data_IF_966264767050
#
_entry.id   IF_966264767050
#
_cell.length_a   1.000
_cell.length_b   1.000
_cell.length_c   1.000
_cell.angle_alpha   90.00
_cell.angle_beta   90.00
_cell.angle_gamma   90.00
#
_symmetry.space_group_name_H-M   'P 1'
#
loop_
_entity.id
_entity.type
_entity.pdbx_description
1 polymer ?
#
# COMPACT_ATOMS: atom_id res chain seq x y z
N UNK A 1 -25.11 6.96 -17.90
CA UNK A 1 -24.25 6.47 -17.02
C UNK A 1 -22.81 6.49 -16.36
N UNK A 2 -21.61 7.26 -16.91
CA UNK A 2 -20.96 7.79 -16.19
C UNK A 2 -21.18 8.88 -15.37
N UNK A 3 -22.39 9.39 -16.00
CA UNK A 3 -22.75 10.78 -14.10
C UNK A 3 -23.28 9.92 -13.23
N UNK A 4 -24.02 8.87 -13.28
CA UNK A 4 -24.91 8.58 -12.34
C UNK A 4 -23.96 7.85 -11.21
N UNK A 5 -23.27 7.03 -12.17
CA UNK A 5 -21.96 6.36 -11.39
C UNK A 5 -21.30 7.27 -10.52
N UNK A 6 -20.92 8.35 -11.07
CA UNK A 6 -20.01 9.19 -10.21
C UNK A 6 -20.78 9.82 -9.32
N UNK A 7 -22.44 10.34 -9.35
CA UNK A 7 -23.26 10.62 -8.42
C UNK A 7 -23.50 9.89 -7.27
N UNK A 8 -23.33 8.60 -7.81
CA UNK A 8 -23.49 7.59 -6.39
C UNK A 8 -22.61 7.13 -5.73
N UNK A 9 -21.21 7.53 -6.51
CA UNK A 9 -20.03 7.40 -5.49
C UNK A 9 -19.88 8.56 -4.91
N UNK A 10 -20.27 9.80 -4.94
CA UNK A 10 -19.98 10.78 -4.09
C UNK A 10 -20.96 11.04 -2.89
N UNK A 11 -22.39 9.93 -2.85
CA UNK A 11 -22.83 9.61 -1.94
C UNK A 11 -22.69 8.82 -1.00
N UNK A 12 -21.38 8.46 -1.21
CA UNK A 12 -20.74 7.14 -0.51
C UNK A 12 -19.79 8.42 0.91
N UNK A 13 -19.39 9.69 0.45
CA UNK A 13 -18.83 10.56 1.72
C UNK A 13 -19.43 11.57 1.19
N UNK A 14 -19.51 11.86 3.21
CA UNK A 14 -20.31 12.53 3.69
C UNK A 14 -19.76 14.38 2.99
N UNK A 15 -20.36 15.24 2.74
CA UNK A 15 -20.06 16.76 2.48
C UNK A 15 -19.28 17.08 4.13
N UNK A 16 -18.09 17.66 3.63
CA UNK A 16 -17.15 18.54 4.94
C UNK A 16 -15.99 17.99 5.65
N UNK A 17 -15.95 18.06 6.70
CA UNK A 17 -14.96 17.37 7.46
C UNK A 17 -14.42 16.09 7.30
N UNK A 18 -16.02 15.16 7.39
CA UNK A 18 -15.32 13.39 7.21
C UNK A 18 -15.01 13.30 5.86
N UNK A 19 -15.08 13.96 4.65
CA UNK A 19 -14.43 14.13 3.64
C UNK A 19 -12.94 14.50 3.39
N UNK A 20 -13.23 15.83 4.11
CA UNK A 20 -11.35 16.22 4.21
C UNK A 20 -10.55 15.28 5.00
N UNK A 21 -11.47 14.49 5.70
CA UNK A 21 -10.56 13.73 6.88
C UNK A 21 -9.96 12.12 6.23
N UNK A 22 -11.06 12.29 5.36
CA UNK A 22 -10.97 10.67 4.29
C UNK A 22 -10.18 10.99 3.44
N UNK A 23 -10.08 11.62 2.44
CA UNK A 23 -9.21 12.77 1.40
C UNK A 23 -7.80 12.60 1.95
N UNK A 24 -7.43 13.29 3.36
CA UNK A 24 -5.97 13.60 4.07
C UNK A 24 -5.53 12.29 4.12
N UNK A 25 -6.44 11.18 4.83
CA UNK A 25 -6.10 9.73 5.38
C UNK A 25 -5.19 9.52 3.97
N UNK A 26 -5.67 9.55 2.75
CA UNK A 26 -5.81 8.66 1.57
C UNK A 26 -4.40 9.48 1.35
N UNK A 27 -4.28 10.69 1.32
CA UNK A 27 -3.13 11.24 0.94
C UNK A 27 -1.74 10.59 1.80
N UNK A 28 -1.97 10.89 3.49
CA UNK A 28 -1.16 10.68 3.66
C UNK A 28 -0.78 9.00 3.77
N UNK A 29 -1.56 8.03 3.43
CA UNK A 29 -1.50 6.74 3.21
C UNK A 29 -0.77 6.29 1.43
N UNK A 30 -0.69 7.30 0.93
CA UNK A 30 -0.07 7.62 -0.09
C UNK A 30 1.73 7.83 0.02
N UNK A 31 1.75 8.91 0.28
CA UNK A 31 3.12 9.33 0.90
C UNK A 31 3.68 8.28 2.17
N UNK A 32 3.43 8.01 2.59
CA UNK A 32 3.62 6.77 3.55
C UNK A 32 4.48 5.47 2.57
N UNK A 33 3.70 5.02 1.85
CA UNK A 33 4.21 4.25 0.49
C UNK A 33 5.37 5.22 -0.10
N UNK A 34 5.21 5.97 -0.79
CA UNK A 34 6.21 6.75 -1.46
C UNK A 34 7.74 6.49 -0.07
N UNK A 35 7.66 7.01 0.70
CA UNK A 35 8.74 7.30 2.05
C UNK A 35 9.38 5.44 1.95
N UNK A 36 8.57 4.58 1.88
CA UNK A 36 8.86 3.09 2.65
C UNK A 36 9.95 2.79 1.11
N UNK A 37 9.42 3.02 0.13
CA UNK A 37 10.32 2.68 -1.16
C UNK A 37 11.74 3.10 -0.91
N UNK A 38 11.55 4.85 -0.81
CA UNK A 38 12.81 5.61 -0.55
C UNK A 38 13.63 5.36 0.16
N UNK A 39 13.21 5.03 1.06
CA UNK A 39 13.73 4.38 2.60
C UNK A 39 14.41 3.03 2.50
N UNK A 40 13.84 2.32 1.83
CA UNK A 40 14.52 0.70 1.68
C UNK A 40 15.29 1.04 0.38
N UNK A 41 15.44 1.70 -1.08
CA UNK A 41 16.40 2.02 -2.29
C UNK A 41 17.84 2.45 -1.30
N UNK A 42 17.30 3.07 -0.44
CA UNK A 42 19.00 4.26 0.25
C UNK A 42 19.07 2.45 1.16
N UNK A 43 18.47 2.38 2.23
CA UNK A 43 18.69 1.22 3.40
C UNK A 43 19.38 -0.12 2.73
N UNK A 44 18.95 -0.23 1.74
CA UNK A 44 19.75 -1.57 0.86
C UNK A 44 20.76 -2.63 1.00
N UNK A 45 21.73 -0.94 0.76
CA UNK A 45 23.18 -1.49 1.20
C UNK A 45 23.69 -2.06 2.56
N UNK A 46 23.27 -0.87 3.68
CA UNK A 46 23.51 -1.30 4.98
C UNK A 46 22.42 -3.06 5.26
N UNK A 47 21.27 -2.81 4.96
CA UNK A 47 21.01 -4.13 5.36
C UNK A 47 21.33 -5.40 4.75
N UNK A 48 22.22 -5.24 3.54
CA UNK A 48 23.01 -6.20 2.77
C UNK A 48 24.35 -6.48 4.10
N UNK A 49 24.73 -5.34 4.07
CA UNK A 49 26.15 -5.84 5.23
C UNK A 49 25.56 -6.18 6.24
N UNK A 50 24.50 -5.76 7.20
CA UNK A 50 24.27 -6.15 8.51
C UNK A 50 23.69 -7.78 8.28
N UNK A 51 23.44 -8.06 7.40
CA UNK A 51 22.78 -9.74 7.31
C UNK A 51 23.51 -10.41 6.34
N UNK A 52 24.68 -10.11 5.97
CA UNK A 52 25.71 -10.52 5.01
C UNK A 52 25.42 -10.97 3.80
N UNK A 53 24.26 -10.42 3.28
CA UNK A 53 23.88 -11.00 2.08
C UNK A 53 24.19 -9.98 0.97
N UNK A 54 24.19 -10.84 -0.12
CA UNK A 54 24.75 -10.44 -1.64
C UNK A 54 23.89 -9.63 -2.06
N UNK A 55 24.59 -8.87 -3.26
CA UNK A 55 23.68 -7.11 -4.08
C UNK A 55 22.56 -8.25 -4.78
N UNK A 56 22.95 -9.51 -5.11
CA UNK A 56 21.69 -10.28 -5.89
C UNK A 56 20.62 -10.64 -4.78
N UNK A 57 21.30 -11.33 -3.75
CA UNK A 57 20.31 -11.80 -2.87
C UNK A 57 19.12 -10.54 -2.09
N UNK A 58 19.76 -9.36 -1.57
CA UNK A 58 19.13 -8.45 -1.62
C UNK A 58 17.97 -7.69 -2.63
N UNK A 59 18.49 -7.83 -4.06
CA UNK A 59 17.49 -7.28 -5.00
C UNK A 59 16.54 -8.24 -5.01
N UNK A 60 16.06 -9.43 -4.08
CA UNK A 60 14.69 -10.02 -3.95
C UNK A 60 13.53 -9.58 -3.27
N UNK A 61 14.42 -8.47 -1.97
CA UNK A 61 13.36 -7.80 -1.14
C UNK A 61 12.60 -6.54 -2.11
N UNK A 62 13.46 -5.82 -3.05
CA UNK A 62 12.66 -5.25 -3.70
C UNK A 62 11.72 -5.97 -4.63
N UNK A 63 12.38 -7.02 -5.39
CA UNK A 63 11.42 -7.72 -6.01
C UNK A 63 10.12 -8.39 -5.73
N UNK A 64 10.13 -9.00 -4.48
CA UNK A 64 9.11 -9.39 -3.70
C UNK A 64 8.24 -8.67 -3.56
N UNK A 65 8.10 -7.25 -3.63
CA UNK A 65 7.47 -6.02 -2.89
C UNK A 65 6.80 -5.94 -4.46
N UNK A 66 7.54 -5.59 -5.43
CA UNK A 66 7.02 -5.40 -6.44
C UNK A 66 6.07 -5.93 -7.52
N UNK A 67 6.42 -7.30 -7.31
CA UNK A 67 5.76 -8.65 -7.66
C UNK A 67 4.51 -8.28 -6.77
N UNK A 68 4.40 -8.46 -5.58
CA UNK A 68 2.73 -8.68 -5.38
C UNK A 68 2.51 -6.98 -5.23
N UNK A 69 2.78 -6.13 -5.45
CA UNK A 69 2.31 -4.93 -5.85
C UNK A 69 1.39 -5.09 -7.49
N UNK A 70 2.49 -5.70 -8.10
CA UNK A 70 1.56 -5.87 -9.31
C UNK A 70 0.61 -6.66 -9.69
N UNK A 71 0.68 -8.00 -8.52
CA UNK A 71 -0.34 -8.85 -8.29
C UNK A 71 -1.85 -8.09 -7.93
N UNK A 72 -1.68 -7.61 -6.87
CA UNK A 72 -2.22 -6.65 -6.22
C UNK A 72 -3.25 -5.62 -6.98
N UNK A 73 -2.58 -4.65 -7.74
CA UNK A 73 -3.15 -3.74 -8.49
C UNK A 73 -4.68 -4.12 -9.08
N UNK A 74 -4.74 -5.04 -9.90
CA UNK A 74 -5.99 -5.50 -10.67
C UNK A 74 -7.02 -5.98 -9.50
N UNK A 75 -6.36 -7.05 -8.48
CA UNK A 75 -7.20 -7.56 -7.71
C UNK A 75 -7.60 -6.33 -6.48
N UNK A 76 -7.13 -5.43 -6.08
CA UNK A 76 -8.06 -4.06 -5.30
C UNK A 76 -8.67 -3.93 -5.90
N UNK A 77 -9.29 -3.70 -7.02
CA UNK A 77 -10.67 -3.37 -7.45
C UNK A 77 -11.78 -4.10 -6.91
N UNK A 78 -11.59 -5.93 -7.48
CA UNK A 78 -12.41 -6.83 -7.02
C UNK A 78 -12.58 -6.99 -5.01
N UNK A 79 -11.19 -7.07 -4.60
CA UNK A 79 -11.94 -6.95 -3.26
C UNK A 79 -12.77 -5.82 -2.70
N UNK A 80 -11.73 -4.26 -2.85
CA UNK A 80 -13.08 -2.81 -2.74
C UNK A 80 -14.23 -3.36 -2.93
N UNK A 81 -14.92 -4.06 -4.33
CA UNK A 81 -15.94 -4.69 -4.54
C UNK A 81 -16.89 -5.54 -3.23
N UNK A 82 -15.91 -6.04 -2.89
CA UNK A 82 -16.49 -7.01 -2.20
C UNK A 82 -16.67 -6.79 -1.06
N UNK A 83 -15.65 -6.47 -0.10
CA UNK A 83 -15.26 -6.12 1.22
C UNK A 83 -15.68 -4.27 1.60
N UNK A 84 -15.93 -3.53 1.03
CA UNK A 84 -16.41 -1.87 0.44
C UNK A 84 -14.69 -1.29 0.36
N UNK A 85 -14.66 -0.24 -0.44
CA UNK A 85 -13.70 0.79 0.03
C UNK A 85 -13.42 1.20 1.33
N UNK A 86 -14.12 1.37 2.01
CA UNK A 86 -13.38 1.76 3.51
C UNK A 86 -12.81 0.47 4.32
N UNK A 87 -13.46 -0.80 3.99
CA UNK A 87 -12.84 -1.55 4.70
C UNK A 87 -11.82 -2.26 4.09
N UNK A 88 -11.71 -2.60 2.77
CA UNK A 88 -10.21 -2.74 2.06
C UNK A 88 -8.83 -1.82 2.30
N UNK A 89 -9.82 -0.42 2.79
CA UNK A 89 -7.84 0.76 2.53
C UNK A 89 -8.24 0.60 3.64
N UNK A 90 -9.00 0.24 5.00
CA UNK A 90 -8.24 0.08 6.81
C UNK A 90 -7.58 -1.26 6.75
N UNK A 91 -8.13 -2.48 5.99
CA UNK A 91 -7.60 -3.37 5.82
C UNK A 91 -6.09 -3.66 5.24
N UNK A 92 -5.81 -2.59 4.34
CA UNK A 92 -4.23 -2.09 3.52
C UNK A 92 -3.92 -1.77 4.39
N UNK A 93 -3.99 -0.72 4.61
CA UNK A 93 -3.15 0.30 6.00
C UNK A 93 -2.72 -0.74 6.83
N UNK A 94 -3.42 -1.68 7.70
CA UNK A 94 -3.22 -2.17 8.78
C UNK A 94 -1.90 -3.77 8.20
N UNK A 95 -1.89 -4.18 7.22
CA UNK A 95 -1.11 -5.07 6.54
C UNK A 95 0.20 -4.43 6.25
N UNK A 96 -0.25 -3.29 5.21
CA UNK A 96 1.53 -2.80 5.42
C UNK A 96 1.96 -2.55 6.45
N UNK A 97 1.38 -1.49 7.24
CA UNK A 97 1.89 -0.88 8.41
C UNK A 97 2.44 -2.24 9.03
N UNK A 98 1.71 -3.15 10.04
CA UNK A 98 2.07 -4.56 10.54
C UNK A 98 3.18 -5.31 9.30
N UNK A 99 3.25 -5.40 8.70
CA UNK A 99 4.48 -5.97 7.65
C UNK A 99 5.76 -5.43 7.82
N UNK A 100 5.54 -3.88 7.67
CA UNK A 100 6.42 -2.95 7.62
C UNK A 100 7.81 -3.01 9.40
N UNK A 101 6.46 -3.00 10.30
CA UNK A 101 6.92 -2.88 11.41
C UNK A 101 8.03 -4.64 11.74
N UNK A 102 7.55 -5.72 11.15
CA UNK A 102 8.02 -6.96 10.94
C UNK A 102 9.38 -6.94 10.28
N UNK A 103 9.21 -6.12 9.08
CA UNK A 103 10.71 -6.01 8.13
C UNK A 103 11.53 -5.62 9.23
N UNK A 104 11.11 -4.40 9.51
CA UNK A 104 12.27 -3.47 10.72
C UNK A 104 12.96 -4.39 12.00
N UNK A 105 11.63 -5.70 11.92
CA UNK A 105 12.24 -6.48 13.50
C UNK A 105 13.04 -7.80 12.59
N UNK A 106 13.28 -7.86 11.45
CA UNK A 106 13.94 -8.78 10.64
C UNK A 106 15.19 -9.06 10.85
N UNK A 107 15.81 -10.18 11.15
CA UNK A 107 16.91 -11.17 11.41
C UNK A 107 17.76 -11.62 10.04
N UNK A 108 16.91 -12.07 9.22
CA UNK A 108 17.42 -12.58 8.21
C UNK A 108 17.18 -12.09 6.86
N UNK A 109 17.87 -12.57 5.88
CA UNK A 109 16.90 -11.91 4.57
C UNK A 109 15.45 -12.73 3.79
N UNK A 110 15.13 -14.08 4.12
CA UNK A 110 14.17 -14.60 4.11
C UNK A 110 12.61 -14.04 4.92
N UNK A 111 13.42 -13.63 6.08
CA UNK A 111 12.14 -12.89 6.81
C UNK A 111 11.55 -11.50 5.89
N UNK A 112 12.65 -10.79 5.86
CA UNK A 112 12.94 -9.54 5.03
C UNK A 112 12.07 -9.71 4.07
N UNK A 113 12.21 -10.73 2.97
CA UNK A 113 11.81 -11.43 1.64
C UNK A 113 10.16 -11.26 2.10
N UNK A 114 9.86 -12.15 2.73
CA UNK A 114 8.64 -12.60 3.13
C UNK A 114 7.57 -11.09 3.82
N UNK A 115 8.13 -10.39 4.55
CA UNK A 115 7.80 -9.54 5.12
C UNK A 115 7.06 -8.44 3.88
N UNK A 116 8.29 -7.88 3.10
CA UNK A 116 8.43 -7.35 1.97
C UNK A 116 7.64 -8.11 1.20
N UNK A 117 6.87 -9.13 0.96
CA UNK A 117 5.74 -9.71 -0.17
C UNK A 117 4.46 -9.35 0.78
N UNK A 118 4.37 -9.22 1.65
CA UNK A 118 3.05 -9.32 2.30
C UNK A 118 3.28 -8.18 2.34
N UNK A 119 4.21 -7.02 3.18
CA UNK A 119 3.53 -5.29 2.64
C UNK A 119 3.40 -4.63 1.23
N UNK A 120 3.74 -5.29 0.07
CA UNK A 120 3.60 -5.33 -1.40
C UNK A 120 1.88 -5.66 -1.32
N UNK A 121 1.37 -6.21 -0.52
CA UNK A 121 0.37 -7.55 -1.20
C UNK A 121 -0.86 -6.07 -0.64
N UNK A 122 -0.34 -5.73 0.67
CA UNK A 122 -1.39 -4.22 1.49
C UNK A 122 -1.49 -2.75 0.68
N UNK A 123 -0.02 -2.62 0.14
CA UNK A 123 0.89 -1.26 -0.34
C UNK A 123 0.25 -1.01 -2.10
N UNK A 124 -0.16 -2.39 -2.36
CA UNK A 124 -0.80 -2.17 -3.83
C UNK A 124 -2.12 -2.16 -3.91
N UNK A 125 -2.83 -2.25 -2.66
CA UNK A 125 -4.17 -2.30 -2.60
C UNK A 125 -4.72 -0.66 -2.10
N UNK A 126 -3.55 -0.18 -1.36
CA UNK A 126 -3.65 1.46 -0.35
C UNK A 126 -2.97 2.10 -1.65
N UNK A 127 -2.33 2.47 -2.78
CA UNK A 127 -2.40 3.25 -3.83
C UNK A 127 -3.79 3.35 -4.77
N UNK A 128 -3.65 2.01 -5.07
CA UNK A 128 -5.27 2.16 -6.03
C UNK A 128 -6.20 2.72 -4.93
N UNK A 129 -6.43 2.10 -4.23
CA UNK A 129 -7.76 3.07 -3.03
C UNK A 129 -7.83 4.44 -2.84
N UNK A 130 -6.26 4.77 -2.47
CA UNK A 130 -6.02 6.23 -2.35
C UNK A 130 -6.40 6.94 -3.41
N UNK A 131 -6.07 6.58 -4.71
CA UNK A 131 -6.46 7.41 -6.05
C UNK A 131 -7.80 7.23 -6.25
N UNK A 132 -8.68 6.34 -5.83
CA UNK A 132 -9.79 6.02 -6.32
C UNK A 132 -10.48 6.72 -4.91
N UNK A 133 -10.28 7.02 -4.30
CA UNK A 133 -10.57 7.46 -3.26
C UNK A 133 -10.68 9.16 -3.73
N UNK A 134 -9.84 9.51 -3.75
CA UNK A 134 -9.33 11.36 -4.22
C UNK A 134 -10.07 11.48 -5.31
N UNK A 135 -9.83 10.72 -6.14
CA UNK A 135 -10.86 11.35 -7.50
C UNK A 135 -12.42 11.10 -7.01
N UNK A 136 -12.95 10.02 -6.38
CA UNK A 136 -14.34 9.82 -6.16
C UNK A 136 -14.54 10.93 -5.29
N UNK A 137 -14.04 11.57 -4.50
CA UNK A 137 -13.93 13.01 -3.08
C UNK A 137 -14.27 14.20 -4.03
N UNK A 138 -13.65 14.54 -5.09
CA UNK A 138 -13.41 15.63 -5.91
C UNK A 138 -14.09 15.38 -7.43
N UNK A 139 -15.34 15.29 -7.71
CA UNK A 139 -15.52 15.00 -9.21
C UNK A 139 -14.84 16.80 -10.11
#
# INVERSE_FOLDING_TARGET
MAKVETAERLADYPPGLERTMVVAAAIIAAMLQLIDLSIVNVSLREIAGSIGATTTEIAWVVTAYAVSNVIMIPLAGMFSDLFGRRNYFTISIIIFTVASAFCGLSHTLNEIILWRFIQGLGGGGLLTSAQTIIVGAYP
#
